data_IF_211213681347
#
_entry.id   IF_211213681347
#
_cell.length_a   1.000
_cell.length_b   1.000
_cell.length_c   1.000
_cell.angle_alpha   90.00
_cell.angle_beta   90.00
_cell.angle_gamma   90.00
#
_symmetry.space_group_name_H-M   'P 1'
#
loop_
_entity.id
_entity.type
_entity.pdbx_description
1 polymer ?
#
# COMPACT_ATOMS: atom_id res chain seq x y z
N UNK A 1 -18.32 -79.00 -35.63
CA UNK A 1 -18.81 -78.87 -34.62
C UNK A 1 -18.29 -77.75 -33.17
N UNK A 2 -18.58 -77.05 -32.46
CA UNK A 2 -18.27 -76.30 -31.56
C UNK A 2 -17.18 -77.20 -30.53
N UNK A 3 -16.62 -76.76 -30.04
CA UNK A 3 -16.68 -76.23 -28.12
C UNK A 3 -15.57 -75.54 -27.70
N UNK A 4 -16.02 -74.49 -27.53
CA UNK A 4 -14.51 -73.57 -27.05
C UNK A 4 -14.82 -74.17 -25.29
N UNK A 5 -13.50 -74.07 -24.52
CA UNK A 5 -13.33 -73.56 -23.20
C UNK A 5 -12.58 -72.52 -22.95
N UNK A 6 -13.27 -71.82 -21.95
CA UNK A 6 -12.29 -70.56 -21.69
C UNK A 6 -11.65 -70.80 -20.37
N UNK A 7 -10.18 -70.37 -20.66
CA UNK A 7 -9.53 -70.30 -19.31
C UNK A 7 -9.92 -69.03 -18.69
N UNK A 8 -10.42 -68.75 -17.30
CA UNK A 8 -10.53 -67.57 -16.23
C UNK A 8 -9.37 -67.06 -16.11
N UNK A 9 -9.25 -66.13 -17.10
CA UNK A 9 -7.96 -65.08 -15.98
C UNK A 9 -8.48 -64.68 -14.77
N UNK A 10 -7.67 -64.48 -13.82
CA UNK A 10 -7.72 -64.00 -12.50
C UNK A 10 -7.43 -62.27 -12.39
N UNK A 11 -8.65 -61.47 -12.44
CA UNK A 11 -8.20 -60.26 -12.39
C UNK A 11 -7.67 -59.73 -10.95
N UNK A 12 -6.10 -59.43 -10.88
CA UNK A 12 -5.63 -58.63 -9.84
C UNK A 12 -5.78 -56.91 -9.79
N UNK A 13 -7.16 -56.72 -9.10
CA UNK A 13 -7.85 -55.08 -9.16
C UNK A 13 -6.29 -54.56 -7.80
N UNK A 14 -5.82 -54.02 -8.68
CA UNK A 14 -4.87 -53.10 -7.85
C UNK A 14 -5.48 -51.80 -8.07
N UNK A 15 -6.16 -51.53 -6.30
CA UNK A 15 -6.74 -50.47 -5.63
C UNK A 15 -5.45 -49.42 -6.33
N UNK A 16 -5.63 -48.58 -7.06
CA UNK A 16 -4.29 -47.29 -6.96
C UNK A 16 -5.67 -46.09 -6.22
N UNK A 17 -5.17 -45.93 -4.92
CA UNK A 17 -5.41 -44.69 -4.43
C UNK A 17 -4.90 -43.01 -4.82
N UNK A 18 -5.29 -42.59 -5.73
CA UNK A 18 -5.15 -41.62 -6.39
C UNK A 18 -5.51 -40.66 -4.90
N UNK A 19 -4.39 -40.35 -4.31
CA UNK A 19 -4.36 -39.54 -3.15
C UNK A 19 -4.73 -37.76 -4.06
N UNK A 20 -6.39 -38.07 -4.30
CA UNK A 20 -6.63 -36.10 -4.56
C UNK A 20 -5.53 -35.14 -4.09
N UNK A 21 -4.74 -34.84 -4.02
CA UNK A 21 -3.96 -33.65 -3.74
C UNK A 21 -5.22 -32.79 -4.01
N UNK A 22 -5.88 -32.03 -3.68
CA UNK A 22 -6.55 -31.09 -3.27
C UNK A 22 -5.90 -29.80 -3.89
N UNK A 23 -6.23 -29.32 -5.03
CA UNK A 23 -5.35 -28.05 -5.86
C UNK A 23 -5.60 -27.29 -4.65
N UNK A 24 -4.78 -26.50 -3.45
CA UNK A 24 -4.63 -25.65 -2.87
C UNK A 24 -4.90 -24.37 -3.75
N UNK A 25 -6.51 -23.70 -3.20
CA UNK A 25 -7.00 -22.42 -4.21
C UNK A 25 -5.60 -21.64 -4.22
N UNK A 26 -5.41 -21.27 -5.25
CA UNK A 26 -3.95 -20.47 -5.13
C UNK A 26 -4.96 -18.88 -4.49
N UNK A 27 -4.11 -18.51 -3.72
CA UNK A 27 -4.47 -16.64 -3.92
C UNK A 27 -4.46 -15.47 -4.66
N UNK A 28 -5.47 -14.58 -5.31
CA UNK A 28 -5.37 -14.19 -6.52
C UNK A 28 -3.92 -12.79 -6.22
N UNK A 29 -3.13 -13.47 -7.15
CA UNK A 29 -1.70 -12.63 -7.43
C UNK A 29 -0.30 -13.40 -6.91
N UNK A 30 -0.78 -14.62 -6.01
CA UNK A 30 0.30 -15.43 -5.27
C UNK A 30 1.61 -15.88 -6.34
N UNK A 31 0.98 -16.23 -7.43
CA UNK A 31 1.90 -16.89 -9.11
C UNK A 31 2.86 -16.00 -9.58
N UNK A 32 2.76 -14.19 -8.81
CA UNK A 32 3.36 -13.21 -9.36
C UNK A 32 4.12 -12.96 -8.22
N UNK A 33 4.31 -12.79 -6.91
CA UNK A 33 4.63 -12.54 -5.38
C UNK A 33 4.20 -11.67 -4.71
N UNK A 34 4.47 -11.89 -3.55
CA UNK A 34 3.37 -11.46 -2.19
C UNK A 34 2.89 -9.37 -2.63
N UNK A 35 3.68 -8.84 -3.60
CA UNK A 35 3.09 -7.77 -3.22
C UNK A 35 2.23 -7.79 -4.56
N UNK A 36 2.00 -8.26 -5.56
CA UNK A 36 0.65 -8.60 -6.61
C UNK A 36 -0.85 -9.31 -5.43
N UNK A 37 -0.87 -10.07 -4.40
CA UNK A 37 -1.47 -10.15 -3.34
C UNK A 37 -1.94 -8.72 -2.36
N UNK A 38 -1.07 -7.85 -2.22
CA UNK A 38 -1.13 -6.70 -1.63
C UNK A 38 -2.02 -5.77 -2.57
N UNK A 39 -1.47 -5.39 -3.67
CA UNK A 39 -1.95 -4.80 -5.07
C UNK A 39 -3.83 -5.30 -5.39
N UNK A 40 -3.57 -6.39 -5.29
CA UNK A 40 -4.44 -7.15 -5.23
C UNK A 40 -6.17 -6.44 -4.18
N UNK A 41 -5.30 -6.83 -3.08
CA UNK A 41 -6.60 -6.24 -1.90
C UNK A 41 -6.73 -4.59 -1.72
N UNK A 42 -5.58 -3.97 -2.28
CA UNK A 42 -5.68 -2.76 -2.30
C UNK A 42 -6.68 -2.15 -3.41
N UNK A 43 -6.72 -2.69 -4.44
CA UNK A 43 -7.19 -2.63 -5.56
C UNK A 43 -9.24 -2.55 -5.16
N UNK A 44 -9.29 -3.64 -4.75
CA UNK A 44 -10.42 -4.03 -4.34
C UNK A 44 -11.21 -2.87 -2.79
N UNK A 45 -10.22 -2.45 -2.63
CA UNK A 45 -10.50 -1.24 -1.40
C UNK A 45 -11.03 -0.22 -2.09
N UNK A 46 -10.47 0.33 -3.17
CA UNK A 46 -10.93 1.71 -4.02
C UNK A 46 -12.29 1.31 -4.06
N UNK A 47 -13.08 3.10 -4.20
CA UNK A 47 -14.04 2.95 -5.40
C UNK A 47 -14.39 2.68 -7.02
N UNK A 48 -15.20 2.45 -7.85
CA UNK A 48 -14.94 2.36 -9.33
C UNK A 48 -14.62 3.04 -9.89
N UNK A 49 -14.83 4.89 -8.67
CA UNK A 49 -14.45 5.83 -9.87
C UNK A 49 -13.12 6.14 -9.46
N UNK A 50 -12.21 5.58 -8.26
CA UNK A 50 -10.89 5.99 -8.32
C UNK A 50 -10.07 4.85 -8.88
N UNK A 51 -10.76 3.90 -8.97
CA UNK A 51 -9.63 2.38 -10.20
C UNK A 51 -11.12 1.00 -10.09
N UNK A 52 -10.29 1.15 -11.55
CA UNK A 52 -11.53 0.08 -12.29
C UNK A 52 -12.08 -0.98 -11.44
N UNK A 53 -11.18 -2.44 -10.94
CA UNK A 53 -10.99 -3.19 -9.57
C UNK A 53 -11.83 -2.53 -8.40
N UNK A 54 -11.77 -1.39 -8.43
CA UNK A 54 -13.20 -1.17 -7.14
C UNK A 54 -14.17 -1.62 -6.78
N UNK A 55 -14.06 -2.21 -5.59
CA UNK A 55 -15.64 -2.80 -5.12
C UNK A 55 -16.23 -2.09 -3.99
N UNK A 56 -15.34 -0.77 -3.24
CA UNK A 56 -16.26 -0.34 -2.41
C UNK A 56 -17.19 1.02 -2.50
N UNK A 57 -18.41 1.42 -1.80
CA UNK A 57 -19.01 2.56 -2.14
C UNK A 57 -18.31 4.01 -2.05
N UNK A 58 -18.60 4.39 -3.37
CA UNK A 58 -18.43 6.29 -2.90
C UNK A 58 -18.69 6.69 -1.53
N UNK A 59 -17.68 7.19 -0.80
CA UNK A 59 -17.34 7.94 0.60
C UNK A 59 -17.03 9.19 0.19
N UNK A 60 -18.16 10.01 0.02
CA UNK A 60 -18.22 11.05 -0.53
C UNK A 60 -18.23 12.03 -1.98
N UNK A 61 -17.91 12.72 -2.31
CA UNK A 61 -17.95 13.48 -3.68
C UNK A 61 -16.59 12.90 -4.65
N UNK A 62 -16.96 12.58 -5.52
CA UNK A 62 -15.59 12.17 -6.55
C UNK A 62 -14.53 13.14 -6.37
N UNK A 63 -13.08 12.66 -6.49
CA UNK A 63 -12.11 14.03 -6.83
C UNK A 63 -12.03 15.03 -8.05
N UNK A 64 -12.75 14.80 -8.87
CA UNK A 64 -12.95 15.81 -10.17
C UNK A 64 -14.32 16.94 -9.62
N UNK A 65 -15.14 16.63 -8.33
CA UNK A 65 -15.91 17.50 -8.08
C UNK A 65 -15.06 18.31 -6.84
N UNK A 66 -14.17 17.90 -6.28
CA UNK A 66 -13.21 18.49 -5.07
C UNK A 66 -13.21 20.27 -5.06
N UNK A 67 -13.66 20.31 -4.18
CA UNK A 67 -13.26 22.08 -3.66
C UNK A 67 -12.15 22.49 -3.06
N UNK A 68 -11.09 22.10 -2.63
CA UNK A 68 -9.92 22.28 -1.72
C UNK A 68 -9.54 24.16 -1.60
N UNK A 69 -8.90 23.90 -0.44
CA UNK A 69 -8.49 25.30 -0.12
C UNK A 69 -6.94 24.71 0.51
N UNK A 70 -6.12 26.61 1.18
CA UNK A 70 -4.67 25.93 1.47
C UNK A 70 -4.75 25.47 2.48
N UNK A 71 -5.75 26.10 3.51
CA UNK A 71 -5.50 25.85 4.91
C UNK A 71 -5.67 24.16 4.96
N UNK A 72 -6.84 23.38 4.67
CA UNK A 72 -7.09 21.73 4.40
C UNK A 72 -5.98 21.46 3.77
N UNK A 73 -5.56 21.35 2.48
CA UNK A 73 -4.46 21.49 2.04
C UNK A 73 -2.98 20.93 2.81
N UNK A 74 -2.76 22.21 3.95
CA UNK A 74 -1.78 22.39 4.80
C UNK A 74 -1.73 21.14 5.70
N UNK A 75 -3.25 21.73 6.37
CA UNK A 75 -3.24 20.20 7.37
C UNK A 75 -2.78 18.53 6.81
N UNK A 76 -3.85 18.45 5.59
CA UNK A 76 -2.52 17.50 4.86
C UNK A 76 -1.51 17.03 4.85
N UNK A 77 -0.68 18.23 4.56
CA UNK A 77 0.99 17.79 3.98
C UNK A 77 0.91 17.70 5.19
N UNK A 78 1.78 18.56 6.04
CA UNK A 78 2.08 18.27 7.64
C UNK A 78 1.40 17.06 8.28
N UNK A 79 0.04 16.53 8.17
CA UNK A 79 0.11 14.81 8.86
C UNK A 79 0.51 14.12 8.06
N UNK A 80 0.49 14.14 6.74
CA UNK A 80 1.15 13.54 5.79
C UNK A 80 3.06 13.37 5.80
N UNK A 81 3.88 14.34 6.06
CA UNK A 81 4.72 14.64 6.67
C UNK A 81 4.98 14.02 7.83
N UNK A 82 4.68 14.08 8.78
CA UNK A 82 4.62 13.37 10.28
C UNK A 82 4.28 11.80 9.71
N UNK A 83 3.50 11.38 9.33
CA UNK A 83 3.62 9.65 9.24
C UNK A 83 4.64 9.40 8.10
N UNK A 84 5.21 10.22 7.03
CA UNK A 84 6.58 9.95 6.23
C UNK A 84 7.76 9.96 7.15
N UNK A 85 8.08 11.14 8.47
CA UNK A 85 8.56 11.14 9.48
C UNK A 85 8.65 9.83 9.76
N UNK A 86 7.57 9.42 10.69
CA UNK A 86 7.71 8.16 11.45
C UNK A 86 7.88 7.11 10.85
N UNK A 87 7.41 6.58 9.67
CA UNK A 87 8.48 5.70 8.54
C UNK A 87 9.44 5.64 8.82
N UNK A 88 10.24 6.72 7.76
CA UNK A 88 11.93 6.97 8.09
C UNK A 88 12.30 6.30 8.92
N UNK A 89 11.76 7.21 10.34
CA UNK A 89 12.79 6.91 11.46
C UNK A 89 12.64 5.51 11.63
N UNK A 90 11.20 4.85 11.57
CA UNK A 90 11.50 3.61 12.17
C UNK A 90 12.18 2.82 11.00
N UNK A 91 12.32 2.93 9.60
CA UNK A 91 13.42 2.26 9.19
C UNK A 91 14.41 2.60 9.27
N UNK A 92 14.91 3.65 9.74
CA UNK A 92 16.63 3.62 9.79
C UNK A 92 17.12 3.07 11.67
N UNK A 93 15.66 2.85 12.05
CA UNK A 93 15.83 2.55 14.15
C UNK A 93 16.14 0.62 13.55
N UNK A 94 15.59 -0.13 12.60
CA UNK A 94 15.46 -0.90 11.75
C UNK A 94 15.45 -2.32 13.25
N UNK A 95 13.95 -1.65 14.19
CA UNK A 95 14.07 -2.68 14.83
C UNK A 95 13.27 -4.16 14.65
N UNK A 96 13.17 -4.65 14.02
CA UNK A 96 13.55 -5.92 12.62
C UNK A 96 14.07 -5.85 11.89
N UNK A 97 14.98 -7.42 11.78
CA UNK A 97 15.47 -6.80 10.05
C UNK A 97 15.14 -6.52 9.01
N UNK A 98 14.69 -7.21 8.59
CA UNK A 98 13.67 -6.34 7.58
C UNK A 98 12.83 -5.37 7.24
N UNK A 99 13.55 -3.94 8.32
CA UNK A 99 12.55 -2.56 7.91
C UNK A 99 14.23 -2.53 7.21
N UNK A 100 15.38 -3.52 7.39
CA UNK A 100 16.86 -2.35 7.08
C UNK A 100 17.08 -2.41 5.86
N UNK A 101 15.95 -3.28 4.69
CA UNK A 101 15.68 -3.56 3.52
C UNK A 101 15.13 -2.14 3.14
N UNK A 102 14.08 -1.25 3.68
CA UNK A 102 13.49 -0.26 3.33
C UNK A 102 13.88 1.39 3.83
N UNK A 103 15.26 0.67 4.35
CA UNK A 103 16.16 2.44 4.33
C UNK A 103 16.38 3.24 3.21
N UNK A 104 16.28 3.96 2.10
CA UNK A 104 17.49 4.88 1.45
C UNK A 104 17.00 4.43 0.02
N UNK A 105 15.14 3.94 -0.29
CA UNK A 105 14.44 3.46 -1.09
C UNK A 105 14.46 4.30 -2.47
N UNK A 106 14.84 5.56 -2.12
CA UNK A 106 14.37 6.69 -2.81
C UNK A 106 12.73 7.20 -3.15
N UNK A 107 12.02 6.73 -2.29
CA UNK A 107 10.66 6.57 -2.42
C UNK A 107 10.34 7.40 -0.99
N UNK A 108 11.29 7.94 -0.29
CA UNK A 108 10.99 8.63 1.04
C UNK A 108 11.00 10.25 0.90
N UNK A 109 9.87 10.66 2.03
CA UNK A 109 8.88 12.15 1.13
C UNK A 109 9.70 13.18 2.22
N UNK A 110 9.81 12.68 3.57
CA UNK A 110 10.26 13.84 4.57
C UNK A 110 10.58 14.98 4.09
N UNK A 111 11.64 15.20 3.45
CA UNK A 111 12.49 16.07 2.87
C UNK A 111 11.63 16.90 1.42
N UNK A 112 11.29 16.10 1.16
CA UNK A 112 10.09 16.73 0.21
C UNK A 112 8.75 17.79 0.56
N UNK A 113 8.38 17.01 1.43
CA UNK A 113 7.35 17.21 2.34
C UNK A 113 7.87 18.46 3.02
N UNK A 114 9.58 18.69 3.79
CA UNK A 114 9.58 19.63 4.27
C UNK A 114 9.98 21.56 3.53
N UNK A 115 10.70 21.14 2.46
CA UNK A 115 10.66 21.73 1.19
C UNK A 115 9.43 22.87 0.90
N UNK A 116 8.43 21.87 0.72
CA UNK A 116 6.94 22.48 0.00
C UNK A 116 6.32 23.44 1.32
N UNK A 117 6.16 22.61 2.80
CA UNK A 117 6.14 23.65 3.72
C UNK A 117 6.76 24.59 4.02
N UNK A 118 7.58 24.80 3.60
CA UNK A 118 9.07 26.26 3.80
C UNK A 118 8.43 27.22 2.58
N UNK A 119 8.00 26.58 1.51
CA UNK A 119 8.10 27.39 -0.05
C UNK A 119 6.61 27.71 0.55
N UNK A 120 5.66 26.95 1.59
CA UNK A 120 4.18 27.66 1.79
C UNK A 120 4.21 29.24 2.75
N UNK A 121 5.22 28.83 3.37
CA UNK A 121 5.49 29.57 4.50
C UNK A 121 5.89 30.68 4.30
N UNK A 122 7.04 30.92 3.04
CA UNK A 122 7.54 32.20 2.18
C UNK A 122 6.58 32.92 1.28
N UNK A 123 5.20 32.16 0.71
CA UNK A 123 4.34 32.40 0.39
C UNK A 123 3.25 33.55 1.39
N UNK A 124 3.61 33.12 2.56
CA UNK A 124 3.08 34.18 3.91
C UNK A 124 1.81 33.20 4.48
N UNK A 125 1.82 31.84 4.57
CA UNK A 125 0.91 30.70 5.12
C UNK A 125 1.67 30.15 6.09
N UNK A 126 0.71 30.42 7.43
CA UNK A 126 0.86 29.81 8.57
C UNK A 126 0.76 28.53 8.35
N UNK A 127 2.19 27.59 9.06
CA UNK A 127 1.93 26.18 8.63
C UNK A 127 1.26 25.72 10.43
N UNK A 128 -0.09 24.83 10.24
CA UNK A 128 -0.89 24.01 11.61
C UNK A 128 0.19 23.36 11.97
N UNK A 129 0.56 23.18 13.43
CA UNK A 129 0.29 21.78 13.88
C UNK A 129 -0.24 20.42 13.59
N UNK A 130 0.58 19.32 13.77
CA UNK A 130 0.21 18.40 13.24
C UNK A 130 -1.57 18.04 13.84
N UNK A 131 -2.62 17.31 13.28
CA UNK A 131 -3.82 17.44 13.26
C UNK A 131 -4.09 15.81 13.91
N UNK A 132 -4.80 15.52 14.57
CA UNK A 132 -5.68 13.99 15.09
C UNK A 132 -5.43 13.01 14.28
N UNK A 133 -5.68 13.16 13.02
CA UNK A 133 -5.66 11.88 12.00
C UNK A 133 -3.88 11.52 11.79
N UNK A 134 -3.24 12.45 11.74
CA UNK A 134 -1.57 12.47 11.82
C UNK A 134 -1.14 12.25 13.02
N UNK A 135 -1.01 12.62 13.57
CA UNK A 135 -0.93 12.02 15.31
C UNK A 135 -1.01 10.50 15.76
N UNK A 136 -2.57 10.24 15.29
CA UNK A 136 -3.38 9.03 15.18
C UNK A 136 -2.55 7.59 14.56
N UNK A 137 -2.28 8.26 13.34
CA UNK A 137 -1.14 7.34 12.19
C UNK A 137 -0.13 7.14 12.66
N UNK A 138 0.34 8.25 12.99
CA UNK A 138 1.86 8.44 13.80
C UNK A 138 2.20 7.26 14.14
N UNK A 139 1.45 7.37 15.75
CA UNK A 139 1.64 6.69 16.91
C UNK A 139 1.15 4.96 16.65
N UNK A 140 -0.23 4.87 15.46
CA UNK A 140 -0.45 3.22 15.09
C UNK A 140 0.65 2.92 14.92
N UNK A 141 1.75 3.31 13.78
CA UNK A 141 2.70 3.17 13.01
C UNK A 141 3.81 2.67 14.16
N UNK A 142 3.90 3.48 15.39
CA UNK A 142 5.30 3.38 16.06
C UNK A 142 4.52 2.30 17.12
N UNK A 143 3.64 1.70 17.06
CA UNK A 143 2.87 0.59 18.00
C UNK A 143 3.46 -0.49 17.42
N UNK A 144 3.32 -0.36 16.04
CA UNK A 144 3.17 -1.98 14.97
C UNK A 144 4.73 -2.33 15.28
N UNK A 145 5.70 -0.65 14.56
CA UNK A 145 7.05 -0.96 14.57
C UNK A 145 8.04 -1.65 15.77
N UNK A 146 7.50 -2.39 17.07
CA UNK A 146 7.83 -2.43 18.02
C UNK A 146 7.38 -4.02 18.39
N UNK A 147 6.37 -4.42 17.50
CA UNK A 147 5.88 -6.16 17.53
C UNK A 147 5.16 -6.76 16.83
N UNK A 148 5.11 -6.07 15.26
CA UNK A 148 4.21 -6.60 14.13
C UNK A 148 4.40 -6.36 12.70
N UNK A 149 5.81 -6.65 12.74
CA UNK A 149 6.73 -6.54 11.21
C UNK A 149 5.50 -6.55 9.96
N UNK A 150 4.55 -7.64 10.12
CA UNK A 150 3.94 -8.17 8.84
C UNK A 150 3.08 -6.80 8.58
N UNK A 151 1.97 -6.29 9.36
CA UNK A 151 1.07 -5.03 9.37
C UNK A 151 2.11 -4.20 9.01
N UNK A 152 3.21 -3.64 9.95
CA UNK A 152 4.16 -2.48 9.36
C UNK A 152 3.95 -2.17 7.82
N UNK A 153 4.51 -3.53 7.52
CA UNK A 153 4.55 -3.94 5.91
C UNK A 153 3.55 -3.46 5.18
N UNK A 154 2.79 -4.09 5.51
CA UNK A 154 1.59 -3.66 4.63
C UNK A 154 0.95 -1.91 4.78
N UNK A 155 1.68 -0.81 5.81
CA UNK A 155 1.09 0.29 5.74
C UNK A 155 2.08 0.83 5.35
N UNK A 156 2.97 0.20 4.83
CA UNK A 156 4.35 1.06 4.02
C UNK A 156 4.08 0.76 2.81
N UNK A 157 3.80 -0.01 2.31
CA UNK A 157 3.28 -0.54 0.92
C UNK A 157 2.00 0.54 0.56
N UNK A 158 1.24 0.08 1.04
CA UNK A 158 -0.07 1.20 1.23
C UNK A 158 0.55 2.42 1.06
N UNK A 159 0.82 3.20 1.81
CA UNK A 159 1.19 4.30 2.30
C UNK A 159 2.25 4.82 0.92
N UNK A 160 3.08 4.43 0.25
CA UNK A 160 4.06 4.39 -0.65
C UNK A 160 3.26 4.35 -1.74
N UNK A 161 3.18 3.22 -2.01
CA UNK A 161 2.36 3.45 -3.32
C UNK A 161 0.98 3.75 -3.61
N UNK A 162 0.26 3.86 -2.95
CA UNK A 162 -0.95 4.78 -2.97
C UNK A 162 -0.38 6.28 -3.55
N UNK A 163 0.54 7.07 -3.15
CA UNK A 163 1.42 8.16 -3.42
C UNK A 163 1.72 8.39 -4.44
N UNK A 164 2.46 7.51 -4.96
CA UNK A 164 3.20 7.08 -6.68
C UNK A 164 2.18 6.80 -7.35
N UNK A 165 0.84 5.93 -7.02
CA UNK A 165 -0.54 6.70 -7.80
C UNK A 165 -1.46 7.42 -7.72
N UNK A 166 -2.32 7.30 -6.73
CA UNK A 166 -3.40 8.07 -7.02
C UNK A 166 -2.72 9.64 -6.25
N UNK A 167 -2.20 9.63 -5.20
CA UNK A 167 -1.51 10.77 -4.67
C UNK A 167 -1.23 11.64 -5.75
N UNK A 168 -0.55 11.16 -6.86
CA UNK A 168 0.04 12.17 -7.92
C UNK A 168 -1.18 13.17 -8.40
N UNK A 169 -2.04 12.24 -8.73
CA UNK A 169 -2.83 12.70 -9.70
C UNK A 169 -4.17 13.67 -9.20
N UNK A 170 -4.18 13.58 -7.58
CA UNK A 170 -4.64 14.43 -6.60
C UNK A 170 -3.89 15.51 -6.14
N UNK A 171 -2.46 15.27 -6.40
CA UNK A 171 -1.42 16.95 -6.39
C UNK A 171 -1.70 17.26 -7.27
N UNK A 172 -1.53 16.76 -8.26
CA UNK A 172 -1.70 17.51 -9.61
C UNK A 172 -3.45 18.52 -9.76
N UNK A 173 -4.54 17.77 -9.42
CA UNK A 173 -5.71 18.41 -9.12
C UNK A 173 -6.19 19.76 -8.50
N UNK A 174 -5.32 19.84 -7.08
CA UNK A 174 -5.14 20.86 -5.92
C UNK A 174 -4.67 21.67 -6.70
N UNK A 175 -3.42 21.42 -6.67
CA UNK A 175 -2.40 22.54 -7.55
C UNK A 175 -3.14 23.22 -8.77
N UNK A 176 -3.76 22.89 -9.86
CA UNK A 176 -4.58 23.32 -10.34
C UNK A 176 -5.56 23.98 -9.85
N UNK A 177 -6.13 23.85 -8.76
CA UNK A 177 -7.58 24.56 -7.97
C UNK A 177 -6.86 25.87 -7.19
N UNK A 178 -5.79 25.41 -6.42
CA UNK A 178 -5.54 26.44 -5.84
C UNK A 178 -3.92 26.99 -5.43
N UNK A 179 -2.59 26.18 -6.02
CA UNK A 179 -1.33 26.74 -6.39
C UNK A 179 -1.04 27.23 -7.76
N UNK A 180 -1.94 27.69 -8.45
CA UNK A 180 -1.47 28.14 -10.50
C UNK A 180 -0.58 26.66 -10.87
N UNK A 181 -0.94 25.47 -10.97
CA UNK A 181 -0.30 24.72 -11.04
C UNK A 181 1.12 24.37 -11.21
N UNK A 182 1.18 24.90 -9.41
CA UNK A 182 2.91 24.61 -8.69
C UNK A 182 2.77 23.19 -8.84
N UNK A 183 3.83 22.32 -9.56
CA UNK A 183 3.97 21.44 -9.30
C UNK A 183 4.95 21.15 -7.80
N UNK A 184 4.35 20.75 -6.59
CA UNK A 184 5.20 20.38 -5.48
C UNK A 184 6.25 19.61 -5.47
N UNK A 185 7.33 19.60 -4.69
CA UNK A 185 8.26 18.35 -4.42
C UNK A 185 8.18 17.10 -3.80
N UNK A 186 6.73 17.28 -2.91
CA UNK A 186 6.28 16.24 -2.55
C UNK A 186 5.91 14.83 -3.72
N UNK A 187 5.56 15.62 -4.76
CA UNK A 187 5.33 14.33 -6.23
C UNK A 187 6.40 14.42 -7.16
N UNK A 188 7.68 14.71 -6.99
CA UNK A 188 8.80 14.78 -7.39
C UNK A 188 9.63 13.55 -7.14
N UNK A 189 10.28 12.65 -7.87
CA UNK A 189 11.50 12.34 -7.68
C UNK A 189 12.65 12.06 -8.24
N UNK A 190 13.79 12.19 -7.17
CA UNK A 190 14.96 11.65 -8.27
C UNK A 190 15.30 10.09 -8.49
N UNK A 191 15.70 10.45 -9.49
CA UNK A 191 15.62 9.14 -10.36
C UNK A 191 14.51 8.75 -10.94
N UNK A 192 14.22 7.24 -11.94
CA UNK A 192 13.39 7.01 -12.61
C UNK A 192 12.39 6.10 -11.68
N UNK A 193 10.88 6.92 -11.21
CA UNK A 193 10.12 6.58 -10.65
C UNK A 193 9.59 4.64 -10.81
N UNK A 194 9.53 4.61 -12.22
CA UNK A 194 9.42 2.94 -12.05
C UNK A 194 10.53 2.12 -11.76
N UNK A 195 11.58 2.44 -12.11
CA UNK A 195 12.92 1.61 -11.50
C UNK A 195 12.93 1.42 -9.91
N UNK A 196 12.75 3.36 -9.06
CA UNK A 196 12.23 2.73 -8.20
C UNK A 196 11.29 2.37 -7.13
N UNK A 197 10.00 2.24 -7.94
CA UNK A 197 8.90 1.53 -7.25
C UNK A 197 9.14 0.20 -7.68
N UNK A 198 9.48 -0.39 -8.90
CA UNK A 198 9.79 -2.03 -9.36
C UNK A 198 11.15 -2.61 -8.11
N UNK A 199 12.54 -1.88 -8.04
CA UNK A 199 13.51 -2.16 -6.60
C UNK A 199 12.35 -2.26 -5.16
N UNK A 200 11.78 -1.57 -5.08
CA UNK A 200 10.82 -1.57 -3.69
C UNK A 200 10.21 -3.13 -3.72
N UNK A 201 9.54 -3.60 -4.77
CA UNK A 201 8.54 -4.42 -4.88
C UNK A 201 9.44 -5.88 -5.12
N UNK A 202 10.65 -5.87 -5.45
CA UNK A 202 11.35 -6.66 -5.46
C UNK A 202 12.00 -7.17 -3.75
N UNK A 203 11.94 -5.96 -2.99
CA UNK A 203 12.54 -5.79 -1.73
C UNK A 203 11.73 -6.84 -0.88
N UNK A 204 10.39 -6.50 -1.22
CA UNK A 204 8.99 -6.56 -0.44
C UNK A 204 8.76 -7.95 -0.48
N UNK A 205 8.81 -8.92 -1.99
CA UNK A 205 8.50 -10.24 -1.91
C UNK A 205 9.96 -11.02 -1.59
N UNK A 206 11.17 -10.40 -1.80
CA UNK A 206 12.16 -11.21 -0.90
C UNK A 206 11.88 -10.92 1.11
N UNK A 207 11.38 -10.59 1.85
CA UNK A 207 11.12 -10.28 2.88
C UNK A 207 9.94 -11.30 2.87
N UNK A 208 8.91 -11.03 2.26
CA UNK A 208 7.87 -11.91 2.36
C UNK A 208 8.11 -13.70 2.08
N UNK A 209 9.18 -14.02 1.32
CA UNK A 209 9.42 -15.26 1.25
C UNK A 209 9.63 -16.01 2.60
N UNK A 210 10.18 -15.71 3.56
CA UNK A 210 10.39 -15.82 5.01
C UNK A 210 8.92 -16.39 5.21
N UNK A 211 7.89 -15.46 4.91
CA UNK A 211 6.56 -15.38 5.93
C UNK A 211 5.94 -16.94 5.63
N UNK A 212 4.92 -17.26 6.99
CA UNK A 212 4.22 -17.82 6.42
C UNK A 212 2.95 -17.41 5.71
N UNK A 213 1.84 -18.35 5.74
CA UNK A 213 0.78 -18.01 4.98
C UNK A 213 -0.33 -17.15 5.72
N UNK A 214 -0.20 -17.51 7.05
CA UNK A 214 -0.83 -16.79 8.07
C UNK A 214 -0.50 -15.44 8.40
N UNK A 215 1.14 -15.13 8.39
CA UNK A 215 1.78 -13.64 8.02
C UNK A 215 1.29 -13.12 7.49
N UNK A 216 1.37 -13.66 6.11
CA UNK A 216 1.10 -13.28 4.54
C UNK A 216 -0.53 -12.73 4.71
N UNK A 217 -1.10 -13.28 5.32
CA UNK A 217 -2.66 -13.18 5.51
C UNK A 217 -3.03 -12.22 6.37
N UNK A 218 -2.24 -11.67 7.58
CA UNK A 218 -2.31 -10.79 8.25
C UNK A 218 -1.87 -9.68 8.18
N UNK A 219 -0.98 -9.64 7.36
CA UNK A 219 -0.65 -8.56 6.20
C UNK A 219 -1.52 -7.87 5.58
N UNK A 220 -2.10 -8.98 4.89
CA UNK A 220 -3.31 -8.65 3.50
C UNK A 220 -4.87 -7.97 4.29
N UNK A 221 -5.23 -8.45 5.88
CA UNK A 221 -6.23 -8.03 6.05
C UNK A 221 -6.02 -6.75 7.35
N UNK A 222 -4.60 -6.51 7.54
CA UNK A 222 -4.69 -5.07 8.05
C UNK A 222 -4.52 -3.79 6.61
N UNK A 223 -4.73 -4.24 5.53
CA UNK A 223 -5.14 -3.16 4.08
C UNK A 223 -6.45 -2.32 4.66
N UNK A 224 -6.92 -2.50 5.21
CA UNK A 224 -8.18 -1.85 5.62
C UNK A 224 -8.09 -1.06 6.54
N UNK A 225 -7.20 -1.44 7.59
CA UNK A 225 -7.44 -0.45 8.73
C UNK A 225 -5.83 0.80 8.02
N UNK A 226 -5.02 0.31 7.02
CA UNK A 226 -4.51 1.47 6.30
C UNK A 226 -5.21 2.48 5.94
N UNK A 227 -6.17 1.60 4.53
CA UNK A 227 -7.08 2.13 3.57
C UNK A 227 -7.71 3.62 4.55
N UNK A 228 -7.99 3.22 5.92
CA UNK A 228 -8.93 4.03 6.41
C UNK A 228 -8.09 5.42 7.59
N UNK A 229 -6.88 4.92 7.91
CA UNK A 229 -5.73 6.23 8.78
C UNK A 229 -5.84 7.39 7.32
N UNK A 230 -5.20 6.84 5.92
CA UNK A 230 -4.52 7.32 4.88
C UNK A 230 -6.00 8.55 4.53
N UNK A 231 -7.33 7.52 4.76
CA UNK A 231 -8.01 8.80 3.83
C UNK A 231 -8.75 9.76 5.05
N UNK A 232 -8.60 9.29 6.58
CA UNK A 232 -8.69 10.33 7.52
C UNK A 232 -7.76 11.66 7.27
N UNK A 233 -6.63 11.44 6.65
CA UNK A 233 -5.60 12.37 6.48
C UNK A 233 -6.14 13.06 5.63
N UNK A 234 -6.48 12.08 4.11
CA UNK A 234 -6.50 12.62 3.04
C UNK A 234 -8.00 13.81 2.80
N UNK A 235 -8.98 13.30 3.68
CA UNK A 235 -10.10 14.06 4.24
C UNK A 235 -9.88 15.70 4.47
N UNK A 236 -8.70 16.08 4.76
CA UNK A 236 -8.19 17.02 5.65
C UNK A 236 -7.97 17.71 4.43
N UNK A 237 -7.73 17.58 2.90
CA UNK A 237 -7.45 18.78 1.91
C UNK A 237 -9.41 19.31 1.83
N UNK A 238 -10.20 18.77 2.10
CA UNK A 238 -11.38 19.43 2.08
C UNK A 238 -11.90 19.71 3.12
N UNK A 239 -11.41 19.83 4.11
CA UNK A 239 -11.48 20.85 5.39
C UNK A 239 -11.38 22.36 5.75
#
# INVERSE_FOLDING_TARGET
>A
MLSFSQRKARTVVVSATAATEKSKKRYPGEAKGFVEEMRFVAMKLHTRDQAKEGEKEPEGQPVGKWEPNVEGYLKFLVDSKLVYDTLEKIMEKSTFPEYEEFRNTGLERSESLAKDLEWFKMQGYAIPEPSSPGVSYAQYLEELSQRDPQALICHFYNIYFAHTAGGRMIGRKVAEKILNNKELEFYKWDGDLSQLLQNVREKLNVVAENWTREEKNHCLEETEKSFKFSGDILRLILS
#
